data_IF_378443882195
#
_entry.id   IF_378443882195
#
_cell.length_a   1.000
_cell.length_b   1.000
_cell.length_c   1.000
_cell.angle_alpha   90.00
_cell.angle_beta   90.00
_cell.angle_gamma   90.00
#
_symmetry.space_group_name_H-M   'P 1'
#
loop_
_entity.id
_entity.type
_entity.pdbx_description
1 polymer ?
#
# COMPACT_ATOMS: atom_id res chain seq x y z
N UNK A 1 -7.83 -4.67 7.98
CA UNK A 1 -6.79 -4.82 7.70
C UNK A 1 -5.98 -5.62 8.60
N UNK A 2 -5.12 -5.41 9.43
CA UNK A 2 -4.48 -6.11 10.53
C UNK A 2 -5.37 -7.72 11.05
N UNK A 3 -6.65 -6.80 11.89
CA UNK A 3 -7.49 -7.90 12.61
C UNK A 3 -7.23 -7.67 14.47
N UNK A 4 -7.46 -7.97 14.76
CA UNK A 4 -7.00 -8.54 16.58
C UNK A 4 -6.10 -9.49 16.51
N UNK A 5 -5.57 -9.92 17.83
CA UNK A 5 -4.42 -10.92 18.45
C UNK A 5 -5.10 -12.39 18.55
N UNK A 6 -6.40 -12.31 18.66
CA UNK A 6 -7.19 -13.65 18.31
C UNK A 6 -7.83 -13.67 16.96
N UNK A 7 -7.72 -12.67 16.25
CA UNK A 7 -8.64 -12.34 14.63
C UNK A 7 -7.66 -11.78 13.77
N UNK A 8 -6.56 -12.62 13.23
CA UNK A 8 -6.05 -12.11 12.56
C UNK A 8 -6.47 -11.81 11.12
N UNK A 9 -6.04 -10.38 10.44
CA UNK A 9 -6.76 -10.04 8.94
C UNK A 9 -6.23 -10.44 8.35
N UNK A 10 -6.60 -9.47 7.30
CA UNK A 10 -6.27 -9.92 5.69
C UNK A 10 -4.42 -10.26 5.62
N UNK A 11 -3.63 -8.93 6.32
CA UNK A 11 -2.77 -9.20 6.44
C UNK A 11 -1.70 -10.21 6.49
N UNK A 12 -1.72 -10.72 8.22
CA UNK A 12 -1.08 -11.64 8.53
C UNK A 12 -1.41 -12.92 8.02
N UNK A 13 -2.72 -13.32 7.43
CA UNK A 13 -3.19 -14.43 6.65
C UNK A 13 -2.44 -14.40 5.34
N UNK A 14 -2.81 -13.62 4.57
CA UNK A 14 -2.45 -13.53 3.16
C UNK A 14 -0.28 -14.13 3.13
N UNK A 15 0.02 -13.16 3.86
CA UNK A 15 1.47 -13.57 4.40
C UNK A 15 1.80 -14.93 4.78
N UNK A 16 1.18 -15.70 5.78
CA UNK A 16 1.52 -17.13 6.48
C UNK A 16 1.16 -18.04 5.35
N UNK A 17 0.06 -17.49 4.14
CA UNK A 17 -0.42 -18.35 3.01
C UNK A 17 1.07 -18.22 1.86
N UNK A 18 1.31 -17.22 1.89
CA UNK A 18 2.46 -17.08 1.08
C UNK A 18 3.81 -17.86 1.20
N UNK A 19 3.97 -17.53 3.03
CA UNK A 19 5.23 -18.62 3.25
C UNK A 19 5.30 -20.07 3.18
N UNK A 20 4.05 -20.26 3.70
CA UNK A 20 3.32 -21.58 3.27
C UNK A 20 3.71 -22.29 1.78
N UNK A 21 3.01 -21.71 0.92
CA UNK A 21 3.31 -22.12 -0.42
C UNK A 21 4.62 -21.67 -0.89
N UNK A 22 5.28 -20.95 -0.57
CA UNK A 22 6.98 -20.91 -0.70
C UNK A 22 7.70 -21.91 -0.14
N UNK A 23 7.33 -22.48 1.10
CA UNK A 23 7.85 -23.80 1.85
C UNK A 23 7.58 -24.87 1.04
N UNK A 24 6.38 -25.15 0.54
CA UNK A 24 6.23 -26.22 -0.15
C UNK A 24 6.48 -26.21 -1.57
N UNK A 25 6.88 -25.17 -2.41
CA UNK A 25 7.51 -25.45 -3.68
C UNK A 25 9.05 -25.36 -3.67
N UNK A 26 9.99 -25.64 -2.55
CA UNK A 26 10.73 -25.57 -2.30
C UNK A 26 11.05 -27.18 -3.13
N UNK A 27 10.70 -28.15 -2.72
CA UNK A 27 10.13 -29.57 -3.11
C UNK A 27 10.15 -29.68 -4.92
N UNK A 28 10.18 -28.45 -5.43
CA UNK A 28 9.73 -28.23 -7.00
C UNK A 28 11.11 -27.66 -7.55
N UNK A 29 12.10 -27.04 -6.88
CA UNK A 29 13.29 -26.63 -7.17
C UNK A 29 13.03 -25.29 -7.33
N UNK A 30 11.65 -24.19 -6.59
CA UNK A 30 11.26 -22.88 -6.30
C UNK A 30 12.67 -22.66 -4.83
N UNK A 31 13.07 -21.45 -5.33
CA UNK A 31 13.73 -20.50 -4.26
C UNK A 31 12.98 -19.39 -3.98
N UNK A 32 12.26 -18.69 -3.20
CA UNK A 32 11.94 -16.96 -3.07
C UNK A 32 12.76 -15.75 -2.54
N UNK A 33 13.13 -15.22 -2.64
CA UNK A 33 13.03 -13.98 -1.83
C UNK A 33 12.37 -12.97 -1.84
N UNK A 34 11.66 -12.73 -0.36
CA UNK A 34 10.76 -12.00 -0.32
C UNK A 34 11.14 -10.37 0.31
N UNK A 35 10.84 -9.41 0.28
CA UNK A 35 10.88 -7.95 0.43
C UNK A 35 9.87 -7.17 1.07
N UNK A 36 9.94 -6.30 2.03
CA UNK A 36 8.55 -6.02 2.91
C UNK A 36 8.91 -3.72 2.51
N UNK A 37 8.29 -3.69 2.42
CA UNK A 37 8.07 -1.62 2.98
C UNK A 37 6.93 -1.70 3.25
N UNK A 38 6.77 -0.60 4.32
CA UNK A 38 5.58 0.00 4.69
C UNK A 38 5.65 1.11 4.55
N UNK A 39 4.71 2.04 4.44
CA UNK A 39 4.43 3.33 4.13
C UNK A 39 3.14 4.14 4.78
N UNK A 40 3.28 4.96 5.33
CA UNK A 40 1.76 6.22 5.12
C UNK A 40 1.83 7.06 4.24
N UNK A 41 0.40 7.46 3.86
CA UNK A 41 0.41 8.90 2.95
C UNK A 41 -0.47 9.39 4.45
N UNK A 42 0.06 10.74 4.69
CA UNK A 42 -0.61 11.18 5.69
C UNK A 42 -0.63 13.18 4.83
N UNK A 43 -1.78 13.57 4.58
CA UNK A 43 -1.84 14.85 4.02
C UNK A 43 -1.02 14.82 2.82
N UNK A 44 -1.03 14.42 2.28
CA UNK A 44 -0.07 14.10 0.49
C UNK A 44 1.59 13.79 0.60
N UNK A 45 1.88 13.72 2.03
CA UNK A 45 3.10 13.11 2.42
C UNK A 45 3.84 11.99 2.82
N UNK A 46 4.57 11.36 2.27
CA UNK A 46 5.27 9.71 2.25
C UNK A 46 5.67 10.08 3.50
N UNK A 47 5.46 9.33 4.55
CA UNK A 47 6.57 8.66 5.68
C UNK A 47 6.51 6.69 5.01
N UNK A 48 7.86 7.15 5.54
CA UNK A 48 8.50 5.13 5.79
C UNK A 48 8.02 4.52 7.12
N UNK A 49 7.16 3.84 7.43
CA UNK A 49 6.50 3.20 8.72
C UNK A 49 8.10 2.41 9.38
N UNK A 50 9.16 1.51 8.27
CA UNK A 50 10.11 0.78 8.58
C UNK A 50 11.76 1.40 9.36
N UNK A 51 11.56 2.90 8.95
CA UNK A 51 12.59 3.89 9.90
C UNK A 51 13.51 3.06 11.04
N UNK A 52 14.49 3.23 11.26
CA UNK A 52 15.04 2.82 12.68
C UNK A 52 14.66 4.83 13.26
N UNK A 53 14.26 4.17 14.48
CA UNK A 53 14.15 5.20 15.28
C UNK A 53 15.29 5.84 15.59
N UNK A 54 16.55 7.06 14.78
CA UNK A 54 17.13 7.90 15.44
C UNK A 54 17.19 7.90 17.38
N UNK A 55 18.23 8.39 17.40
CA UNK A 55 17.98 8.54 19.18
C UNK A 55 17.70 10.17 19.00
N UNK A 56 17.50 11.39 18.33
CA UNK A 56 17.61 12.66 18.21
C UNK A 56 16.19 12.69 17.77
N UNK A 57 15.22 11.81 17.50
CA UNK A 57 13.94 12.64 17.08
C UNK A 57 13.59 13.83 16.27
N UNK A 58 14.61 13.80 15.53
CA UNK A 58 14.74 14.66 13.96
C UNK A 58 14.40 13.53 13.20
N UNK A 59 12.62 13.82 12.76
CA UNK A 59 12.34 12.74 11.64
C UNK A 59 13.24 13.62 10.49
N UNK A 60 13.88 12.48 9.67
CA UNK A 60 14.44 12.98 8.55
C UNK A 60 13.97 13.29 7.45
N UNK A 61 12.15 13.59 7.53
CA UNK A 61 11.30 13.74 6.34
C UNK A 61 11.42 15.31 6.46
N UNK A 62 11.82 16.02 4.97
CA UNK A 62 12.14 17.32 4.54
C UNK A 62 10.59 17.83 4.79
N UNK A 63 10.33 18.69 5.20
CA UNK A 63 9.27 19.37 4.97
C UNK A 63 10.16 20.29 3.51
N UNK A 64 9.18 20.66 2.69
CA UNK A 64 9.96 21.70 1.22
C UNK A 64 10.77 22.86 1.85
N UNK A 65 11.62 22.88 2.27
CA UNK A 65 12.69 23.60 2.39
C UNK A 65 14.26 22.87 2.72
N UNK A 66 14.73 22.74 1.85
CA UNK A 66 15.89 22.11 1.78
C UNK A 66 16.69 22.03 2.32
N UNK A 67 17.20 20.93 3.51
CA UNK A 67 18.87 20.63 3.47
C UNK A 67 18.91 19.16 4.03
N UNK A 68 19.47 18.58 3.82
CA UNK A 68 19.87 16.72 4.57
C UNK A 68 19.08 16.00 4.42
N UNK A 69 17.73 15.52 3.99
CA UNK A 69 16.61 14.78 4.25
C UNK A 69 15.90 13.55 3.29
N UNK A 70 15.63 12.62 3.49
CA UNK A 70 15.16 11.54 2.19
C UNK A 70 14.05 11.78 1.26
N UNK A 71 14.24 11.77 0.45
CA UNK A 71 12.96 12.41 -0.36
C UNK A 71 11.85 10.94 -1.29
N UNK A 72 10.90 10.91 -0.57
CA UNK A 72 9.84 9.90 -0.75
C UNK A 72 9.19 10.16 -2.58
N UNK A 73 9.94 9.95 -3.41
CA UNK A 73 9.59 10.02 -4.41
C UNK A 73 9.19 9.12 -5.09
N UNK A 74 7.90 8.59 -5.69
CA UNK A 74 6.81 8.12 -6.75
C UNK A 74 7.66 7.58 -7.94
N UNK A 75 8.24 6.51 -8.81
CA UNK A 75 8.53 6.00 -9.98
C UNK A 75 7.73 4.61 -10.34
N UNK A 76 7.72 5.24 -11.85
CA UNK A 76 6.99 3.99 -12.26
C UNK A 76 8.31 3.88 -13.15
N UNK A 77 8.75 2.19 -13.23
CA UNK A 77 9.43 2.36 -14.63
C UNK A 77 8.94 1.68 -15.68
N UNK A 78 10.01 1.36 -17.04
CA UNK A 78 9.67 0.57 -17.97
C UNK A 78 8.45 -0.28 -18.23
N UNK A 79 8.76 -0.77 -17.52
CA UNK A 79 7.86 -2.23 -17.30
C UNK A 79 6.08 -1.87 -16.39
N UNK A 80 6.16 -0.64 -16.30
CA UNK A 80 5.06 -0.76 -15.02
C UNK A 80 4.79 -0.72 -13.94
N UNK A 81 6.09 -0.93 -13.28
CA UNK A 81 5.80 -1.35 -11.72
C UNK A 81 6.65 0.13 -10.96
N UNK A 82 5.42 -0.05 -10.22
CA UNK A 82 6.08 1.38 -9.02
C UNK A 82 6.91 0.97 -8.10
N UNK A 83 7.80 2.02 -7.70
CA UNK A 83 8.53 2.11 -6.53
C UNK A 83 8.86 3.58 -6.24
N UNK A 84 9.34 3.37 -4.79
CA UNK A 84 9.45 4.99 -3.56
C UNK A 84 10.71 4.87 -3.77
N UNK A 85 11.61 5.99 -4.04
CA UNK A 85 13.11 6.48 -4.02
C UNK A 85 13.22 6.64 -1.93
N UNK A 86 14.18 5.88 -1.69
CA UNK A 86 14.94 5.97 -0.70
C UNK A 86 13.95 5.16 0.22
N UNK A 87 13.16 4.47 0.37
CA UNK A 87 12.07 3.71 1.13
C UNK A 87 13.05 2.62 1.35
N UNK A 88 12.58 2.40 2.74
CA UNK A 88 13.02 1.44 3.75
C UNK A 88 12.70 -0.13 3.34
N UNK A 89 13.67 -0.86 2.37
CA UNK A 89 13.27 -2.47 2.12
C UNK A 89 13.79 -3.45 2.71
N UNK A 90 12.92 -4.61 3.38
CA UNK A 90 13.86 -5.41 4.60
C UNK A 90 13.42 -6.67 3.97
N UNK A 91 14.54 -6.98 3.86
CA UNK A 91 14.41 -8.50 3.73
C UNK A 91 13.93 -9.37 4.75
N UNK A 92 12.57 -10.73 4.18
CA UNK A 92 12.15 -11.35 5.62
C UNK A 92 12.47 -13.02 5.18
N UNK A 93 12.57 -13.43 5.89
CA UNK A 93 12.97 -14.84 6.29
C UNK A 93 11.50 -15.95 6.92
N UNK A 94 11.46 -14.99 7.49
CA UNK A 94 9.78 -15.56 8.27
C UNK A 94 8.56 -14.67 9.10
N UNK A 95 7.51 -15.61 8.80
CA UNK A 95 6.67 -14.53 9.71
C UNK A 95 6.50 -13.65 10.72
N UNK A 96 7.53 -14.85 11.32
CA UNK A 96 7.57 -13.86 12.98
C UNK A 96 8.22 -12.44 12.45
N UNK A 97 9.42 -12.07 11.61
CA UNK A 97 9.85 -10.94 11.26
C UNK A 97 9.44 -10.19 11.06
N UNK A 98 8.34 -10.44 10.34
CA UNK A 98 7.08 -9.53 9.43
C UNK A 98 6.03 -9.24 10.41
N UNK A 99 5.82 -10.38 11.65
CA UNK A 99 5.15 -9.53 12.43
C UNK A 99 5.60 -8.53 13.75
N UNK A 100 7.17 -8.76 13.95
CA UNK A 100 7.71 -7.53 14.18
C UNK A 100 7.89 -6.05 13.83
N UNK A 101 7.62 -5.93 12.26
CA UNK A 101 7.96 -5.21 11.51
C UNK A 101 6.26 -4.09 11.44
N UNK A 102 5.41 -5.39 11.61
CA UNK A 102 4.13 -4.97 11.89
C UNK A 102 3.49 -4.27 12.69
N UNK A 103 4.03 -4.43 14.07
CA UNK A 103 3.76 -3.93 15.26
C UNK A 103 4.93 -2.63 15.34
N UNK A 104 5.83 -2.72 14.68
CA UNK A 104 7.05 -1.52 14.48
C UNK A 104 6.37 0.00 13.51
N UNK A 105 5.43 -0.94 12.56
CA UNK A 105 4.88 0.32 11.84
C UNK A 105 3.34 0.56 12.53
N UNK A 106 3.04 -0.13 13.17
CA UNK A 106 2.17 0.44 14.27
C UNK A 106 1.96 1.42 15.38
N UNK A 107 3.53 1.23 15.57
CA UNK A 107 4.05 1.75 16.98
C UNK A 107 4.42 3.42 16.12
N UNK A 108 5.23 3.31 14.72
CA UNK A 108 5.45 4.43 14.61
C UNK A 108 4.24 5.36 14.18
N UNK A 109 3.60 4.73 13.26
CA UNK A 109 1.67 5.29 13.49
C UNK A 109 1.43 6.08 14.37
N UNK A 110 1.65 5.05 15.69
CA UNK A 110 0.99 5.89 16.77
C UNK A 110 1.63 6.90 17.13
N UNK A 111 2.64 7.32 17.35
CA UNK A 111 3.45 8.17 17.94
C UNK A 111 3.42 9.51 17.44
N UNK A 112 2.87 9.26 15.57
CA UNK A 112 2.75 10.63 15.63
C UNK A 112 1.37 11.41 16.12
N UNK A 113 0.51 10.58 17.12
CA UNK A 113 -0.69 10.77 17.70
C UNK A 113 -0.36 11.72 18.79
N UNK A 114 0.18 12.89 18.56
CA UNK A 114 0.02 14.16 19.56
C UNK A 114 -1.79 13.81 20.60
N UNK A 115 -1.41 14.01 21.74
CA UNK A 115 -3.00 14.07 22.50
C UNK A 115 -4.16 14.01 22.19
N UNK A 116 -4.94 14.46 20.81
CA UNK A 116 -5.49 14.66 20.44
C UNK A 116 -6.13 14.00 18.99
N UNK A 117 -5.10 13.33 18.45
CA UNK A 117 -6.00 12.48 17.13
C UNK A 117 -5.76 11.31 17.30
N UNK A 118 -6.95 11.04 16.46
CA UNK A 118 -6.72 9.41 16.03
C UNK A 118 -6.56 9.29 14.74
N UNK A 119 -5.01 9.54 14.45
CA UNK A 119 -4.28 9.51 13.34
C UNK A 119 -4.31 8.20 12.28
N UNK A 120 -5.17 7.03 12.98
CA UNK A 120 -5.01 6.01 12.24
C UNK A 120 -6.15 5.88 11.06
N UNK A 121 -7.29 6.58 11.27
CA UNK A 121 -8.45 6.98 10.84
C UNK A 121 -8.18 7.89 9.37
N UNK A 122 -6.98 8.57 9.63
CA UNK A 122 -6.77 9.63 8.56
C UNK A 122 -5.15 9.91 7.78
N UNK A 123 -4.86 8.59 8.05
CA UNK A 123 -3.35 8.37 6.43
C UNK A 123 -4.08 7.08 6.28
N UNK A 124 -3.71 6.90 4.69
CA UNK A 124 -3.41 5.73 4.10
C UNK A 124 -1.99 4.85 4.41
N UNK A 125 -2.84 3.57 5.25
CA UNK A 125 -1.65 2.63 5.42
C UNK A 125 -1.55 1.77 4.05
N UNK A 126 0.02 1.12 3.69
CA UNK A 126 0.55 0.77 2.33
C UNK A 126 1.44 -0.23 2.81
N UNK A 127 1.03 -1.61 3.15
CA UNK A 127 1.81 -2.81 2.79
C UNK A 127 2.51 -2.95 1.59
N UNK A 128 3.44 -3.34 1.80
CA UNK A 128 4.14 -3.43 0.20
C UNK A 128 4.76 -5.21 0.42
N UNK A 129 4.25 -6.03 -0.32
CA UNK A 129 5.36 -7.59 -0.24
C UNK A 129 5.49 -7.85 -2.28
N UNK A 130 7.26 -7.46 -2.06
CA UNK A 130 8.05 -7.88 -3.24
C UNK A 130 8.51 -9.45 -3.29
N UNK A 131 8.23 -10.31 -4.39
CA UNK A 131 8.04 -11.71 -3.91
C UNK A 131 9.02 -12.00 -5.96
N UNK A 132 10.24 -12.39 -5.05
CA UNK A 132 10.85 -12.60 -6.39
C UNK A 132 11.48 -14.11 -6.55
N UNK A 133 10.96 -15.13 -7.20
CA UNK A 133 11.29 -16.35 -7.06
C UNK A 133 12.23 -16.99 -8.51
N UNK A 134 12.98 -18.14 -8.22
CA UNK A 134 13.92 -18.67 -9.24
C UNK A 134 13.67 -20.17 -9.04
N UNK A 135 13.61 -20.62 -10.08
CA UNK A 135 13.44 -22.21 -10.44
C UNK A 135 15.05 -22.86 -10.93
N UNK A 136 15.47 -24.06 -10.16
CA UNK A 136 16.97 -23.57 -10.40
C UNK A 136 17.06 -25.23 -11.30
N UNK A 137 15.76 -26.12 -11.67
CA UNK A 137 15.78 -26.99 -12.36
C UNK A 137 15.01 -26.32 -13.73
N UNK A 138 14.37 -25.44 -13.54
CA UNK A 138 14.07 -25.06 -15.23
C UNK A 138 14.94 -23.61 -15.65
N UNK A 139 15.51 -23.35 -14.86
CA UNK A 139 15.93 -21.59 -14.28
C UNK A 139 15.04 -20.31 -14.87
N UNK A 140 13.67 -20.71 -14.34
CA UNK A 140 12.55 -19.57 -14.65
C UNK A 140 12.95 -19.12 -13.51
N UNK A 141 12.53 -17.08 -13.66
CA UNK A 141 12.13 -16.67 -12.93
C UNK A 141 11.10 -15.76 -12.92
N UNK A 142 10.19 -15.25 -11.77
CA UNK A 142 8.95 -14.36 -11.49
C UNK A 142 9.22 -13.57 -10.59
N UNK A 143 8.78 -12.69 -10.72
CA UNK A 143 8.25 -11.48 -10.22
C UNK A 143 6.69 -11.24 -9.86
N UNK A 144 6.80 -10.75 -9.04
CA UNK A 144 5.00 -10.59 -8.13
C UNK A 144 5.27 -9.25 -7.20
N UNK A 145 4.18 -8.31 -7.19
CA UNK A 145 4.01 -7.58 -5.77
C UNK A 145 3.00 -7.31 -5.42
N UNK A 146 2.68 -7.83 -4.08
CA UNK A 146 0.73 -7.75 -3.62
C UNK A 146 1.11 -6.63 -2.68
N UNK A 147 0.28 -5.71 -3.22
CA UNK A 147 -0.04 -4.32 -2.43
C UNK A 147 -0.83 -5.19 -1.52
N UNK A 148 -1.41 -4.42 0.16
CA UNK A 148 -2.18 -4.38 1.30
C UNK A 148 -2.25 -3.32 1.09
N UNK A 149 -3.46 -2.11 1.35
CA UNK A 149 -3.70 -0.87 1.20
C UNK A 149 -4.91 -1.14 2.23
N UNK A 150 -4.71 0.05 3.53
CA UNK A 150 -5.87 0.08 4.44
C UNK A 150 -5.79 1.90 4.13
N UNK A 151 -7.14 2.14 3.65
CA UNK A 151 -7.63 3.99 3.07
C UNK A 151 -7.59 4.63 4.74
N UNK A 152 -7.89 5.44 4.69
CA UNK A 152 -7.75 6.77 5.68
C UNK A 152 -9.58 6.29 5.20
N UNK A 153 -10.45 7.09 6.60
CA UNK A 153 -11.81 6.97 6.49
C UNK A 153 -12.52 8.12 5.40
N UNK A 154 -13.94 7.52 4.93
CA UNK A 154 -14.64 8.67 3.33
C UNK A 154 -15.25 9.64 4.28
N UNK A 155 -15.33 10.09 5.64
CA UNK A 155 -15.95 10.95 5.80
C UNK A 155 -16.30 11.94 5.46
N UNK A 156 -17.21 12.45 5.48
CA UNK A 156 -17.80 14.40 4.77
C UNK A 156 -17.16 15.23 6.17
N UNK A 157 -16.21 16.37 5.71
CA UNK A 157 -16.09 17.56 6.67
C UNK A 157 -17.41 18.44 6.85
N UNK A 158 -18.49 18.28 6.45
CA UNK A 158 -19.66 18.28 7.30
C UNK A 158 -20.33 17.72 7.99
N UNK A 159 -19.84 16.81 8.58
CA UNK A 159 -19.96 16.08 9.95
C UNK A 159 -18.77 16.02 10.97
N UNK A 160 -17.53 16.25 10.60
CA UNK A 160 -16.67 16.25 10.65
C UNK A 160 -16.51 17.39 11.89
N UNK A 161 -17.08 18.95 11.73
CA UNK A 161 -16.71 19.71 12.74
C UNK A 161 -15.35 20.40 12.74
N UNK A 162 -14.55 19.95 11.63
CA UNK A 162 -13.41 20.82 11.88
C UNK A 162 -12.75 22.06 11.61
N UNK A 163 -11.78 22.63 11.88
CA UNK A 163 -11.80 24.05 12.08
C UNK A 163 -9.86 24.32 11.97
N UNK A 164 -9.53 24.99 11.33
CA UNK A 164 -8.34 25.03 11.34
C UNK A 164 -7.19 24.56 10.31
N UNK A 165 -6.37 23.51 11.07
CA UNK A 165 -5.54 22.38 11.01
C UNK A 165 -6.09 21.08 10.68
N UNK A 166 -7.60 21.21 11.69
CA UNK A 166 -8.25 19.77 11.46
C UNK A 166 -8.69 19.89 10.03
N UNK A 167 -9.65 20.85 9.49
CA UNK A 167 -10.44 20.89 8.31
C UNK A 167 -8.99 20.77 6.94
N UNK A 168 -8.09 21.09 7.05
CA UNK A 168 -7.01 20.93 6.43
C UNK A 168 -6.51 19.35 5.78
N UNK A 169 -6.60 18.69 7.24
CA UNK A 169 -6.13 17.79 6.88
C UNK A 169 -7.10 17.08 6.85
N UNK A 170 -8.40 16.89 7.02
CA UNK A 170 -10.08 16.38 6.68
C UNK A 170 -10.25 16.51 5.07
N UNK A 171 -9.93 17.95 4.08
CA UNK A 171 -9.97 17.96 2.75
C UNK A 171 -8.40 17.45 2.06
N UNK A 172 -7.79 17.41 2.85
CA UNK A 172 -6.35 16.83 1.80
C UNK A 172 -6.61 14.74 1.59
N UNK A 173 -7.36 14.14 3.05
CA UNK A 173 -7.72 12.65 3.16
C UNK A 173 -9.18 12.98 2.05
N UNK A 174 -10.02 13.85 2.06
CA UNK A 174 -11.04 13.57 0.73
C UNK A 174 -10.37 14.34 -0.07
N UNK A 175 -9.50 14.62 -0.70
CA UNK A 175 -9.00 15.09 -2.21
C UNK A 175 -8.43 13.88 -2.29
N UNK A 176 -7.49 12.90 -1.58
CA UNK A 176 -7.32 11.61 -2.10
C UNK A 176 -7.66 10.87 -2.85
N UNK A 177 -9.15 10.05 -1.52
CA UNK A 177 -10.10 9.37 -1.79
C UNK A 177 -11.25 10.21 -2.94
N UNK A 178 -11.56 10.96 -3.13
CA UNK A 178 -11.86 11.74 -4.66
C UNK A 178 -11.06 11.52 -5.44
N UNK A 179 -10.04 11.73 -5.63
CA UNK A 179 -8.88 11.65 -6.70
C UNK A 179 -9.07 10.07 -6.85
N UNK A 180 -9.05 9.29 -6.11
CA UNK A 180 -8.97 7.78 -6.26
C UNK A 180 -10.46 7.56 -6.66
N UNK A 181 -11.45 8.12 -6.55
CA UNK A 181 -13.06 8.02 -7.92
C UNK A 181 -12.70 8.40 -9.08
N UNK A 182 -12.20 9.90 -9.27
CA UNK A 182 -12.03 10.25 -10.24
C UNK A 182 -11.19 9.20 -11.55
N UNK A 183 -9.98 9.02 -11.04
CA UNK A 183 -9.25 8.05 -11.49
C UNK A 183 -10.31 6.70 -11.68
N UNK A 184 -10.92 6.09 -11.28
CA UNK A 184 -11.76 4.87 -11.57
C UNK A 184 -12.91 5.53 -12.44
N UNK A 185 -13.30 6.44 -12.23
CA UNK A 185 -14.33 7.08 -13.48
C UNK A 185 -13.58 7.37 -14.61
N UNK A 186 -12.60 7.98 -14.84
CA UNK A 186 -12.02 8.18 -16.00
C UNK A 186 -11.53 6.64 -16.81
N UNK A 187 -11.00 6.02 -16.27
CA UNK A 187 -10.78 3.95 -16.74
C UNK A 187 -11.78 3.49 -17.24
N UNK A 188 -13.19 3.49 -16.34
CA UNK A 188 -14.45 3.16 -16.70
C UNK A 188 -15.18 3.61 -17.91
N UNK A 189 -15.21 4.83 -18.27
CA UNK A 189 -15.21 5.59 -19.26
C UNK A 189 -14.66 5.47 -20.52
N UNK A 190 -13.13 4.64 -20.17
CA UNK A 190 -12.19 4.65 -20.92
C UNK A 190 -11.71 6.35 -21.83
N UNK A 191 -11.71 7.03 -21.05
CA UNK A 191 -10.92 8.56 -21.07
C UNK A 191 -9.60 8.87 -21.35
N UNK A 192 -9.33 9.41 -22.35
CA UNK A 192 -7.56 9.22 -22.95
C UNK A 192 -6.77 9.60 -21.62
N UNK A 193 -7.07 10.78 -20.83
CA UNK A 193 -6.46 11.19 -20.09
C UNK A 193 -7.22 10.96 -18.51
N UNK A 194 -6.27 10.08 -17.85
CA UNK A 194 -6.81 9.14 -16.28
C UNK A 194 -5.73 10.17 -15.58
N UNK A 195 -6.21 10.71 -14.31
CA UNK A 195 -5.77 11.74 -13.64
C UNK A 195 -5.17 11.16 -12.82
N UNK A 196 -4.27 10.04 -12.77
CA UNK A 196 -3.48 9.38 -11.51
C UNK A 196 -2.68 10.43 -10.34
N UNK A 197 -1.90 11.28 -11.33
CA UNK A 197 -1.15 12.09 -10.29
C UNK A 197 -1.70 13.03 -9.49
N UNK A 198 -3.07 13.35 -9.49
CA UNK A 198 -3.99 14.21 -8.62
C UNK A 198 -4.06 13.93 -6.90
N UNK A 199 -3.83 12.68 -6.54
CA UNK A 199 -2.75 12.29 -5.52
C UNK A 199 -1.70 11.87 -5.69
N UNK A 200 -0.97 11.61 -4.20
CA UNK A 200 0.05 10.02 -3.76
C UNK A 200 -0.25 8.92 -3.78
N UNK A 201 -1.33 8.89 -3.32
CA UNK A 201 -2.23 7.53 -2.91
C UNK A 201 -2.95 6.95 -4.58
N UNK A 202 -3.20 8.10 -5.59
CA UNK A 202 -3.80 7.44 -6.97
C UNK A 202 -2.25 6.82 -7.74
N UNK A 203 -1.05 8.12 -8.06
CA UNK A 203 -0.42 7.62 -8.61
C UNK A 203 0.67 6.68 -7.78
N UNK A 204 0.81 6.47 -6.53
CA UNK A 204 1.10 4.86 -6.10
C UNK A 204 0.59 3.74 -6.54
N UNK A 205 -1.01 4.14 -6.51
CA UNK A 205 -1.54 2.66 -7.47
C UNK A 205 -2.10 2.73 -8.56
N UNK A 206 -1.43 3.50 -9.42
CA UNK A 206 -1.54 3.24 -10.82
C UNK A 206 -1.40 2.02 -11.44
N UNK A 207 -0.28 1.19 -11.33
CA UNK A 207 -0.78 -0.46 -11.78
C UNK A 207 -1.43 -0.76 -11.30
N UNK A 208 -2.09 -0.72 -10.24
CA UNK A 208 -2.89 -1.51 -9.34
C UNK A 208 -4.65 -1.18 -10.02
N UNK A 209 -4.77 -0.06 -10.85
CA UNK A 209 -5.89 0.33 -11.13
C UNK A 209 -6.29 0.28 -12.56
N UNK A 210 -5.04 0.27 -13.40
CA UNK A 210 -4.98 0.96 -14.76
C UNK A 210 -3.99 0.10 -15.50
N UNK A 211 -3.64 -0.99 -15.09
CA UNK A 211 -2.18 -2.09 -15.46
C UNK A 211 -2.51 -2.94 -15.27
N UNK A 212 -1.81 -4.25 -15.17
CA UNK A 212 -1.09 -5.17 -14.97
C UNK A 212 -1.52 -5.91 -13.22
N UNK A 213 -2.50 -6.48 -12.97
CA UNK A 213 -2.63 -6.61 -11.66
C UNK A 213 -3.50 -7.20 -11.35
N UNK A 214 -4.23 -7.81 -10.39
CA UNK A 214 -5.14 -8.18 -9.91
C UNK A 214 -5.73 -7.06 -8.60
N UNK A 215 -6.97 -6.93 -8.32
CA UNK A 215 -7.33 -5.51 -7.90
C UNK A 215 -8.38 -6.04 -7.13
N UNK A 216 -8.77 -6.41 -5.53
CA UNK A 216 -10.02 -6.42 -5.19
C UNK A 216 -10.13 -5.52 -4.05
N UNK A 217 -11.19 -4.83 -4.01
CA UNK A 217 -11.77 -3.78 -2.97
C UNK A 217 -12.59 -4.48 -2.25
N UNK A 218 -12.48 -4.35 -0.78
CA UNK A 218 -13.23 -4.37 0.03
C UNK A 218 -14.12 -2.71 0.42
N UNK A 219 -15.18 -2.90 1.24
CA UNK A 219 -16.12 -1.60 1.35
C UNK A 219 -16.32 -2.19 2.58
N UNK A 220 -16.31 -2.03 3.69
CA UNK A 220 -16.81 -1.74 5.14
C UNK A 220 -17.98 -0.92 5.09
N UNK A 221 -18.68 -1.33 5.82
CA UNK A 221 -20.18 -0.49 5.98
C UNK A 221 -20.58 -0.74 7.27
N UNK A 222 -21.35 0.51 8.15
CA UNK A 222 -21.17 0.32 9.18
C UNK A 222 -23.17 0.34 9.33
N UNK A 223 -23.78 -0.78 9.96
CA UNK A 223 -25.33 -0.92 10.09
C UNK A 223 -25.73 -0.01 10.96
N UNK A 224 -25.36 1.25 11.49
CA UNK A 224 -26.06 1.89 12.19
C UNK A 224 -26.79 3.08 11.46
N UNK A 225 -28.18 3.01 11.73
CA UNK A 225 -28.83 4.32 11.15
C UNK A 225 -28.55 5.94 11.13
N UNK A 226 -27.25 5.92 12.00
CA UNK A 226 -26.40 7.32 11.81
C UNK A 226 -25.32 7.44 10.72
N UNK A 227 -25.10 6.07 10.16
CA UNK A 227 -24.36 5.57 8.75
C UNK A 227 -24.64 5.76 7.52
N UNK A 228 -26.48 5.87 7.88
CA UNK A 228 -26.99 5.35 6.66
C UNK A 228 -26.51 6.11 5.31
N UNK A 229 -26.20 7.51 4.96
CA UNK A 229 -25.63 8.38 4.25
C UNK A 229 -24.31 8.21 3.52
N UNK A 230 -23.43 7.71 4.55
CA UNK A 230 -21.48 7.44 4.12
C UNK A 230 -21.87 6.22 3.32
N UNK A 231 -22.80 4.92 4.31
CA UNK A 231 -23.05 3.29 3.88
C UNK A 231 -23.71 3.36 2.37
N UNK A 232 -24.53 4.78 2.10
CA UNK A 232 -24.82 4.44 0.55
C UNK A 232 -23.79 4.78 -0.51
N UNK A 233 -22.81 6.31 0.28
CA UNK A 233 -21.87 6.57 -0.70
C UNK A 233 -20.50 5.58 -0.99
N UNK A 234 -20.58 4.62 0.05
CA UNK A 234 -19.36 3.73 -0.32
C UNK A 234 -19.97 2.69 -1.33
N UNK A 235 -21.49 2.33 -0.87
CA UNK A 235 -21.80 1.55 -1.87
C UNK A 235 -22.10 2.07 -3.39
N UNK A 236 -22.60 3.01 -3.45
CA UNK A 236 -22.22 3.93 -4.87
C UNK A 236 -20.83 3.65 -5.32
N UNK A 237 -19.85 4.31 -4.93
CA UNK A 237 -18.25 4.30 -5.10
C UNK A 237 -18.06 2.68 -5.31
N UNK A 238 -18.47 1.18 -4.40
CA UNK A 238 -18.15 -0.11 -4.94
C UNK A 238 -18.68 -0.63 -6.63
N UNK A 239 -19.78 0.20 -6.30
CA UNK A 239 -20.36 -0.23 -7.69
C UNK A 239 -19.91 -0.44 -9.19
N UNK A 240 -19.23 1.24 -8.84
CA UNK A 240 -18.97 1.76 -10.24
C UNK A 240 -17.16 1.35 -10.24
N UNK A 241 -16.37 0.92 -9.11
CA UNK A 241 -15.31 0.14 -8.95
C UNK A 241 -15.81 -1.10 -9.86
N UNK A 242 -16.81 -1.96 -9.52
CA UNK A 242 -16.95 -3.30 -9.77
C UNK A 242 -17.32 -3.18 -11.62
N UNK A 243 -17.55 -2.35 -12.02
CA UNK A 243 -17.90 -1.42 -13.48
C UNK A 243 -16.89 -1.53 -13.76
N UNK A 244 -15.76 -0.99 -13.59
CA UNK A 244 -14.79 -0.88 -13.95
C UNK A 244 -13.92 -2.19 -14.71
N UNK A 245 -13.39 -2.28 -15.80
CA UNK A 245 -12.56 -3.31 -16.27
C UNK A 245 -11.43 -2.77 -15.96
N UNK A 246 -10.87 -3.31 -15.40
CA UNK A 246 -9.12 -3.38 -15.16
C UNK A 246 -8.50 -4.32 -16.27
N UNK A 247 -7.12 -3.95 -16.80
CA UNK A 247 -6.43 -4.85 -18.14
C UNK A 247 -6.38 -6.45 -17.07
N UNK A 248 -6.59 -7.50 -18.13
CA UNK A 248 -6.17 -8.64 -18.01
C UNK A 248 -4.70 -8.69 -17.66
N UNK A 249 -4.52 -9.41 -16.34
CA UNK A 249 -3.11 -9.29 -15.71
C UNK A 249 -2.15 -10.10 -16.59
N UNK A 250 -1.15 -10.35 -16.76
CA UNK A 250 0.00 -10.90 -17.52
C UNK A 250 0.94 -11.61 -16.54
N UNK A 251 1.10 -13.37 -16.56
CA UNK A 251 2.49 -13.51 -15.99
C UNK A 251 3.60 -13.18 -16.30
N UNK A 252 4.49 -12.41 -15.44
CA UNK A 252 5.77 -12.20 -16.22
C UNK A 252 7.31 -13.57 -15.45
N UNK A 253 7.05 -13.93 -16.29
CA UNK A 253 8.36 -15.03 -16.77
C UNK A 253 8.99 -14.57 -17.17
N UNK A 254 10.54 -14.57 -16.87
CA UNK A 254 11.78 -14.70 -17.92
C UNK A 254 12.71 -16.20 -17.14
N UNK A 255 13.42 -16.11 -18.47
CA UNK A 255 14.79 -16.97 -17.89
C UNK A 255 15.63 -16.29 -17.38
N UNK A 256 16.78 -16.98 -16.31
CA UNK A 256 17.76 -16.36 -15.56
C UNK A 256 18.78 -15.87 -16.61
N UNK A 257 19.54 -14.70 -16.76
CA UNK A 257 20.44 -14.52 -17.28
C UNK A 257 21.52 -15.47 -16.55
N UNK A 258 22.53 -15.60 -17.32
CA UNK A 258 23.95 -16.48 -17.09
C UNK A 258 24.54 -16.01 -15.41
N UNK A 259 24.05 -15.52 -15.49
CA UNK A 259 25.31 -14.77 -14.26
C UNK A 259 24.72 -14.07 -12.68
N UNK A 260 23.39 -14.35 -12.39
CA UNK A 260 22.61 -13.87 -11.09
C UNK A 260 23.09 -15.12 -10.16
N UNK A 261 23.70 -15.55 -9.26
CA UNK A 261 23.86 -16.21 -8.13
C UNK A 261 22.70 -15.59 -7.35
N UNK A 262 21.64 -15.78 -7.05
CA UNK A 262 21.28 -15.87 -5.62
C UNK A 262 21.47 -15.98 -4.44
N UNK A 263 22.32 -15.02 -3.93
CA UNK A 263 23.02 -15.37 -2.29
C UNK A 263 21.91 -15.24 -1.14
N UNK A 264 21.33 -16.05 -0.48
CA UNK A 264 20.96 -16.15 1.16
C UNK A 264 21.44 -17.64 1.25
N UNK A 265 22.92 -16.75 2.19
CA UNK A 265 23.11 -17.98 3.11
C UNK A 265 22.10 -18.18 4.22
#
# INVERSE_FOLDING_TARGET
MMGKHDQKGLIPRSLEQIFQTSQALKAQGWKYKLQVSMLEIYNETIRDLLLPRSSNGLDLIRSDSGVGGKQYSIKHDANGNTHVSDLTLVDVCSVREISSLLEQAAQSRSVGKTQMNEQSSRSHFVFTLRIFGVNENTEQQVQGVLNLIDLAGSERLSRSGATGERLKETQAINKSLSSLADVIFALAKKEDHVPFRNSKLTYLLQPCLGGDSKTLMFVNISPEPSSTGESLCSLRFAARVNACEIGIPRRQTAMRPMDSRLSCG
#
